data_IF_911933493384
#
_entry.id   IF_911933493384
#
_cell.length_a   1.000
_cell.length_b   1.000
_cell.length_c   1.000
_cell.angle_alpha   90.00
_cell.angle_beta   90.00
_cell.angle_gamma   90.00
#
_symmetry.space_group_name_H-M   'P 1'
#
loop_
_entity.id
_entity.type
_entity.pdbx_description
1 polymer ?
#
# COMPACT_ATOMS: atom_id res chain seq x y z
N UNK A 1 4.44 -18.69 6.54
CA UNK A 1 5.27 -18.09 6.43
C UNK A 1 4.32 -17.03 4.70
N UNK A 2 4.51 -15.96 4.67
CA UNK A 2 3.57 -15.21 3.69
C UNK A 2 4.42 -15.20 2.70
N UNK A 3 3.73 -15.73 1.20
CA UNK A 3 4.63 -15.59 -0.14
C UNK A 3 4.53 -14.31 -0.19
N UNK A 4 5.96 -14.03 -0.63
CA UNK A 4 5.79 -12.95 -1.41
C UNK A 4 6.21 -12.58 -2.69
N UNK A 5 6.73 -13.66 -3.41
CA UNK A 5 7.21 -13.86 -4.69
C UNK A 5 6.80 -12.95 -5.95
N UNK A 6 5.19 -13.00 -5.59
CA UNK A 6 4.23 -12.02 -6.75
C UNK A 6 4.57 -10.05 -6.47
N UNK A 7 5.39 -10.04 -5.32
CA UNK A 7 5.13 -8.64 -4.75
C UNK A 7 5.11 -7.78 -5.91
N UNK A 8 6.55 -8.04 -6.58
CA UNK A 8 7.53 -7.45 -7.89
C UNK A 8 6.81 -6.88 -8.65
N UNK A 9 5.87 -8.21 -9.31
CA UNK A 9 4.74 -8.17 -10.44
C UNK A 9 3.93 -7.43 -10.33
N UNK A 10 3.13 -7.50 -9.16
CA UNK A 10 1.95 -6.70 -8.45
C UNK A 10 2.53 -4.90 -8.87
N UNK A 11 3.93 -4.58 -8.09
CA UNK A 11 4.28 -3.10 -8.07
C UNK A 11 4.14 -2.65 -9.24
N UNK A 12 4.77 -3.57 -10.56
CA UNK A 12 5.39 -3.32 -11.59
C UNK A 12 3.84 -3.26 -12.57
N UNK A 13 3.18 -3.82 -12.42
CA UNK A 13 1.79 -3.16 -12.90
C UNK A 13 0.54 -2.11 -12.20
N UNK A 14 0.91 -1.81 -11.15
CA UNK A 14 0.22 -0.78 -10.88
C UNK A 14 0.73 0.52 -11.47
N UNK A 15 2.63 0.22 -11.29
CA UNK A 15 3.46 1.23 -12.17
C UNK A 15 3.04 2.03 -13.81
N UNK A 16 3.28 0.72 -14.23
CA UNK A 16 2.31 0.77 -15.39
C UNK A 16 1.52 1.58 -15.53
N UNK A 17 0.38 1.69 -14.73
CA UNK A 17 -0.85 1.96 -15.30
C UNK A 17 -0.57 3.41 -14.34
N UNK A 18 -0.18 4.24 -14.13
CA UNK A 18 0.35 5.28 -13.53
C UNK A 18 -0.14 5.59 -11.91
N UNK A 19 -0.02 4.05 -11.28
CA UNK A 19 0.16 4.17 -9.53
C UNK A 19 1.22 4.36 -9.16
N UNK A 20 2.24 5.00 -8.20
CA UNK A 20 3.00 4.96 -7.30
C UNK A 20 2.88 4.34 -5.98
N UNK A 21 3.74 3.56 -6.11
CA UNK A 21 4.06 2.90 -4.70
C UNK A 21 4.52 3.67 -3.51
N UNK A 22 3.78 4.22 -2.50
CA UNK A 22 4.19 5.33 -1.05
C UNK A 22 4.61 4.88 -0.04
N UNK A 23 4.23 3.51 0.80
CA UNK A 23 4.82 2.62 0.79
C UNK A 23 3.65 1.60 1.45
N UNK A 24 4.91 0.36 2.10
CA UNK A 24 3.84 -0.75 2.81
C UNK A 24 3.86 -1.17 3.92
N UNK A 25 3.01 -2.16 4.63
CA UNK A 25 2.52 -2.13 5.72
C UNK A 25 2.51 -3.83 5.85
N UNK A 26 3.11 -4.37 6.95
CA UNK A 26 3.93 -5.69 6.85
C UNK A 26 3.21 -5.71 8.76
N UNK A 27 2.88 -7.32 8.92
CA UNK A 27 2.87 -7.79 9.92
C UNK A 27 4.50 -7.71 10.48
N UNK A 28 4.63 -7.83 11.66
CA UNK A 28 6.20 -7.46 12.62
C UNK A 28 7.17 -8.78 11.93
N UNK A 29 6.44 -10.41 11.98
CA UNK A 29 7.05 -11.57 11.88
C UNK A 29 7.19 -11.09 10.21
N UNK A 30 6.79 -10.56 9.45
CA UNK A 30 6.91 -10.88 7.81
C UNK A 30 7.42 -9.56 7.61
N UNK A 31 7.64 -8.37 7.88
CA UNK A 31 8.35 -7.31 7.82
C UNK A 31 9.52 -6.99 6.75
N UNK A 32 10.91 -8.27 7.18
CA UNK A 32 12.13 -8.41 6.62
C UNK A 32 11.57 -9.07 5.27
N UNK A 33 11.11 -10.45 4.82
CA UNK A 33 10.53 -11.02 3.92
C UNK A 33 10.23 -10.07 2.73
N UNK A 34 9.01 -9.05 3.44
CA UNK A 34 8.85 -7.95 2.49
C UNK A 34 9.79 -7.11 1.76
N UNK A 35 10.44 -6.67 2.89
CA UNK A 35 11.59 -5.58 2.76
C UNK A 35 12.29 -6.53 1.43
N UNK A 36 12.80 -7.61 1.33
CA UNK A 36 13.82 -8.53 0.91
C UNK A 36 12.93 -8.29 -0.65
N UNK A 37 11.79 -8.53 -0.86
CA UNK A 37 10.80 -9.19 -2.00
C UNK A 37 10.93 -7.64 -2.81
N UNK A 38 10.73 -6.79 -2.06
CA UNK A 38 10.58 -4.89 -2.49
C UNK A 38 11.68 -4.63 -3.37
N UNK A 39 13.16 -5.24 -2.01
CA UNK A 39 14.56 -4.13 -2.93
C UNK A 39 14.74 -5.20 -3.62
N UNK A 40 15.01 -6.55 -3.96
CA UNK A 40 15.17 -7.08 -4.93
C UNK A 40 14.77 -7.03 -6.42
N UNK A 41 13.69 -5.83 -6.22
CA UNK A 41 12.93 -5.17 -7.75
C UNK A 41 13.29 -3.68 -8.13
N UNK A 42 13.45 -3.27 -7.35
CA UNK A 42 14.29 -2.06 -7.13
C UNK A 42 13.38 -0.79 -6.93
N UNK A 43 12.48 -1.26 -6.03
CA UNK A 43 11.60 -0.28 -5.11
C UNK A 43 11.78 0.10 -4.35
N UNK A 44 11.15 1.32 -3.45
CA UNK A 44 11.36 2.30 -2.50
C UNK A 44 10.56 1.42 -1.37
N UNK A 45 11.72 1.39 -0.23
CA UNK A 45 11.20 0.26 1.14
C UNK A 45 10.80 1.19 2.23
N UNK A 46 10.32 1.92 2.24
CA UNK A 46 9.55 2.56 3.35
C UNK A 46 7.95 1.78 3.60
N UNK A 47 8.69 0.94 4.84
CA UNK A 47 8.19 -0.63 5.43
C UNK A 47 7.31 -0.48 6.43
N UNK A 48 6.12 0.15 7.03
CA UNK A 48 5.25 0.02 8.23
C UNK A 48 5.00 -0.76 8.86
N UNK A 49 5.12 -0.69 10.48
CA UNK A 49 4.74 -2.14 10.91
C UNK A 49 2.92 -2.03 11.34
N UNK A 50 2.10 -2.79 10.71
CA UNK A 50 0.45 -3.11 11.01
C UNK A 50 -0.24 -4.56 11.21
N UNK A 51 -1.20 -4.46 11.23
CA UNK A 51 -1.82 -6.24 11.08
C UNK A 51 -2.06 -6.63 10.04
N UNK A 52 -1.60 -6.49 9.08
CA UNK A 52 -1.44 -7.09 7.43
C UNK A 52 -0.52 -6.65 6.62
N UNK A 53 -0.32 -7.36 5.58
CA UNK A 53 0.61 -6.84 4.80
C UNK A 53 0.25 -6.70 3.34
N UNK A 54 0.34 -5.22 3.09
CA UNK A 54 -0.38 -4.94 1.96
C UNK A 54 0.39 -3.88 1.25
N UNK A 55 0.00 -3.29 0.24
CA UNK A 55 1.21 -2.02 -0.54
C UNK A 55 -0.10 -0.69 -0.57
N UNK A 56 0.78 0.34 -0.43
CA UNK A 56 -0.17 1.91 -0.36
C UNK A 56 0.29 2.21 -1.51
N UNK A 57 -0.69 2.28 -2.67
CA UNK A 57 -0.69 3.28 -3.85
C UNK A 57 -1.34 4.58 -3.87
N UNK A 58 -0.44 5.50 -4.63
CA UNK A 58 -1.51 6.98 -4.87
C UNK A 58 -1.22 6.90 -6.24
N UNK A 59 -2.48 7.63 -6.47
CA UNK A 59 -2.66 7.78 -8.33
C UNK A 59 -3.02 9.27 -8.01
N UNK A 60 -2.73 10.06 -8.79
CA UNK A 60 -3.41 11.84 -8.97
C UNK A 60 -4.02 11.78 -10.43
N UNK A 61 -5.82 11.06 -9.82
CA UNK A 61 -6.96 11.05 -11.40
C UNK A 61 -7.20 12.75 -11.52
N UNK A 62 -7.44 13.58 -10.15
CA UNK A 62 -8.08 14.66 -10.09
C UNK A 62 -7.53 15.81 -10.02
N UNK A 63 -7.96 16.93 -10.08
CA UNK A 63 -7.49 18.55 -9.47
C UNK A 63 -7.03 18.54 -8.51
N UNK A 64 -7.66 18.55 -7.22
CA UNK A 64 -8.08 18.46 -5.60
C UNK A 64 -7.75 17.16 -4.90
N UNK A 65 -7.47 16.13 -5.34
CA UNK A 65 -7.64 14.99 -4.80
C UNK A 65 -6.96 13.99 -5.17
N UNK A 66 -6.28 12.52 -4.58
CA UNK A 66 -5.30 11.65 -5.16
C UNK A 66 -6.56 10.95 -4.27
N UNK A 67 -6.24 9.86 -5.67
CA UNK A 67 -6.57 8.36 -5.09
C UNK A 67 -5.99 7.83 -4.45
N UNK A 68 -6.05 7.16 -3.44
CA UNK A 68 -5.15 5.53 -2.28
C UNK A 68 -5.73 4.76 -2.56
N UNK A 69 -4.79 3.75 -2.90
CA UNK A 69 -5.39 2.32 -3.04
C UNK A 69 -4.65 1.44 -2.03
N UNK A 70 -5.01 0.56 -0.94
CA UNK A 70 -4.55 -0.40 0.01
C UNK A 70 -4.66 -1.32 -0.86
N UNK A 71 -3.76 -2.23 -1.33
CA UNK A 71 -3.56 -3.86 -1.69
C UNK A 71 -3.12 -4.82 -0.64
N UNK A 72 -3.93 -5.70 -0.34
CA UNK A 72 -3.68 -6.90 0.41
C UNK A 72 -3.05 -7.84 -0.23
N UNK A 73 -1.64 -8.42 0.04
CA UNK A 73 -0.85 -8.95 -0.19
C UNK A 73 -1.69 -10.73 0.11
N UNK A 74 -2.11 -11.01 1.53
CA UNK A 74 -2.63 -12.27 1.20
C UNK A 74 -3.80 -12.76 1.10
N UNK A 75 -4.29 -14.02 0.54
CA UNK A 75 -5.59 -14.67 0.40
C UNK A 75 -6.96 -13.80 1.39
N UNK A 76 -7.76 -13.88 1.20
CA UNK A 76 -8.02 -13.72 -0.50
C UNK A 76 -7.56 -11.96 -0.83
N UNK A 77 -7.56 -11.79 -1.87
CA UNK A 77 -6.47 -10.77 -2.59
C UNK A 77 -7.38 -9.27 -2.99
N UNK A 78 -7.77 -8.70 -2.17
CA UNK A 78 -8.87 -7.60 -1.67
C UNK A 78 -7.65 -6.16 -2.17
N UNK A 79 -8.38 -5.57 -2.61
CA UNK A 79 -8.15 -3.77 -3.06
C UNK A 79 -9.10 -2.63 -2.04
N UNK A 80 -8.70 -1.97 -1.38
CA UNK A 80 -9.60 -1.00 -0.70
C UNK A 80 -9.26 0.33 -1.39
N UNK A 81 -10.31 1.30 -2.06
CA UNK A 81 -9.78 2.84 -2.77
C UNK A 81 -10.20 3.87 -2.16
N UNK A 82 -9.75 5.35 -1.37
CA UNK A 82 -9.99 6.12 -0.70
C UNK A 82 -9.93 7.23 -2.03
N UNK A 83 -10.37 8.50 -1.90
CA UNK A 83 -9.86 9.53 -2.54
C UNK A 83 -10.01 10.93 -1.28
N UNK A 84 -8.50 10.97 -1.40
CA UNK A 84 -8.12 12.22 -0.02
C UNK A 84 -8.15 13.28 -0.87
N UNK A 85 -9.13 14.32 -0.60
CA UNK A 85 -8.72 15.64 -0.82
C UNK A 85 -7.54 16.48 -0.63
N UNK A 86 -6.69 17.58 -1.32
CA UNK A 86 -5.46 18.11 -1.08
C UNK A 86 -5.77 19.12 -0.21
N UNK A 87 -6.62 19.24 0.62
CA UNK A 87 -7.40 20.27 1.67
C UNK A 87 -7.04 19.46 2.95
N UNK A 88 -6.69 18.12 2.77
CA UNK A 88 -6.78 17.21 4.08
C UNK A 88 -5.21 18.14 4.95
N UNK A 89 -5.46 18.30 5.92
CA UNK A 89 -3.94 18.34 6.85
C UNK A 89 -3.71 17.19 7.09
N UNK A 90 -2.09 16.81 7.46
CA UNK A 90 -1.53 16.01 7.63
C UNK A 90 -2.20 14.84 8.52
N UNK A 91 -3.05 15.52 9.51
CA UNK A 91 -3.36 14.22 10.65
C UNK A 91 -4.82 13.48 10.03
N UNK A 92 -5.56 14.22 8.84
CA UNK A 92 -6.86 13.88 8.46
C UNK A 92 -6.40 12.84 7.34
N UNK A 93 -5.39 13.48 6.57
CA UNK A 93 -4.42 12.50 5.63
C UNK A 93 -4.19 10.58 6.48
N UNK A 94 -3.38 10.86 7.85
CA UNK A 94 -3.15 9.62 8.15
C UNK A 94 -4.40 9.41 8.58
N UNK A 95 -5.22 9.86 9.33
CA UNK A 95 -6.81 9.31 10.03
C UNK A 95 -7.28 8.56 8.41
N UNK A 96 -7.62 8.93 7.26
CA UNK A 96 -8.01 8.51 6.32
C UNK A 96 -7.35 6.91 5.91
N UNK A 97 -6.41 7.20 5.57
CA UNK A 97 -5.71 5.65 5.68
C UNK A 97 -5.84 4.44 6.79
N UNK A 98 -5.48 5.54 7.57
CA UNK A 98 -5.77 3.98 9.11
C UNK A 98 -7.01 3.28 9.00
N UNK A 99 -8.24 4.57 8.50
CA UNK A 99 -9.67 3.80 8.44
C UNK A 99 -9.76 2.50 7.10
N UNK A 100 -8.62 2.81 6.25
CA UNK A 100 -8.58 1.56 4.84
C UNK A 100 -7.94 0.53 5.97
N UNK A 101 -7.05 0.82 6.42
CA UNK A 101 -6.37 0.12 7.07
C UNK A 101 -7.65 -0.55 8.07
N UNK A 102 -7.85 -0.52 8.91
CA UNK A 102 -9.51 -0.80 9.91
C UNK A 102 -10.07 -1.79 9.34
N UNK A 103 -10.56 -1.42 8.02
CA UNK A 103 -11.65 -1.83 7.25
C UNK A 103 -10.94 -3.02 6.35
N UNK A 104 -9.86 -3.19 5.99
CA UNK A 104 -9.23 -4.21 5.54
C UNK A 104 -8.71 -5.64 5.99
N UNK A 105 -8.58 -4.67 8.08
CA UNK A 105 -8.04 -5.96 8.64
C UNK A 105 -9.11 -6.41 9.42
N UNK A 106 -10.14 -5.91 9.40
CA UNK A 106 -11.78 -6.54 9.65
C UNK A 106 -12.15 -7.67 9.07
#
# INVERSE_FOLDING_TARGET
MTDFSETGAIIAQYVKHGWELKFCIAREQDAEALRHAIQDQGFPTDIRTGNMNGLWFSRRSLPDRVAWELRRLTDPPFALVTMVPDTFTVEQHAAALREIEARMAS
#
